data_IF_335144010409
#
_entry.id   IF_335144010409
#
_cell.length_a   1.000
_cell.length_b   1.000
_cell.length_c   1.000
_cell.angle_alpha   90.00
_cell.angle_beta   90.00
_cell.angle_gamma   90.00
#
_symmetry.space_group_name_H-M   'P 1'
#
loop_
_entity.id
_entity.type
_entity.pdbx_description
1 polymer ?
#
# COMPACT_ATOMS: atom_id res chain seq x y z
N UNK A 1 -19.33 -4.55 101.83
CA UNK A 1 -19.27 -3.58 101.71
C UNK A 1 -19.42 -3.69 99.57
N UNK A 2 -20.68 -3.17 99.54
CA UNK A 2 -20.70 -3.49 97.42
C UNK A 2 -20.80 -1.96 97.34
N UNK A 3 -19.90 -2.07 96.00
CA UNK A 3 -19.94 -0.85 95.01
C UNK A 3 -20.52 -0.88 94.06
N UNK A 4 -21.76 -0.18 93.77
CA UNK A 4 -22.03 -0.60 92.51
C UNK A 4 -21.16 0.64 91.37
N UNK A 5 -20.98 0.31 90.29
CA UNK A 5 -20.35 1.01 89.15
C UNK A 5 -21.40 0.80 87.66
N UNK A 6 -21.89 2.21 87.64
CA UNK A 6 -23.12 2.79 86.72
C UNK A 6 -21.82 2.52 85.05
N UNK A 7 -22.60 1.48 84.51
CA UNK A 7 -21.95 2.06 83.10
C UNK A 7 -22.70 2.20 82.39
N UNK A 8 -22.40 3.78 81.50
CA UNK A 8 -23.25 4.34 80.91
C UNK A 8 -22.91 3.82 79.44
N UNK A 9 -23.75 3.50 78.61
CA UNK A 9 -24.04 2.96 77.27
C UNK A 9 -23.73 4.06 76.44
N UNK A 10 -23.36 3.98 75.33
CA UNK A 10 -23.31 5.25 74.68
C UNK A 10 -24.21 4.72 73.35
N UNK A 11 -24.76 5.02 72.98
CA UNK A 11 -25.39 4.22 71.55
C UNK A 11 -24.54 5.35 70.36
N UNK A 12 -23.41 5.00 69.65
CA UNK A 12 -22.98 5.35 68.37
C UNK A 12 -23.98 4.69 67.53
N UNK A 13 -24.65 5.67 66.83
CA UNK A 13 -25.85 5.52 65.03
C UNK A 13 -24.65 5.54 64.27
N UNK A 14 -23.90 4.42 63.61
CA UNK A 14 -23.28 4.60 62.67
C UNK A 14 -24.60 4.70 61.39
N UNK A 15 -24.13 5.63 60.77
CA UNK A 15 -24.99 5.95 59.03
C UNK A 15 -23.51 5.73 58.29
N UNK A 16 -24.07 4.64 57.52
CA UNK A 16 -23.69 3.98 56.46
C UNK A 16 -24.30 5.37 55.28
N UNK A 17 -23.24 5.91 54.85
CA UNK A 17 -23.19 6.51 53.54
C UNK A 17 -22.72 5.52 52.38
N UNK A 18 -23.85 4.71 51.65
CA UNK A 18 -23.62 4.33 50.31
C UNK A 18 -22.78 5.23 49.28
N UNK A 19 -21.30 5.07 49.28
CA UNK A 19 -21.23 5.64 48.12
C UNK A 19 -21.39 5.04 46.73
N UNK A 20 -22.17 5.21 46.23
CA UNK A 20 -21.92 4.56 44.39
C UNK A 20 -21.36 5.00 43.51
N UNK A 21 -19.92 3.89 44.08
CA UNK A 21 -19.40 4.26 42.51
C UNK A 21 -19.82 3.87 41.60
N UNK A 22 -20.39 4.80 40.46
CA UNK A 22 -20.24 4.88 39.31
C UNK A 22 -19.05 3.87 38.69
N UNK A 23 -19.43 2.89 38.23
CA UNK A 23 -18.19 2.22 37.23
C UNK A 23 -18.69 3.04 35.86
N UNK A 24 -18.06 3.85 35.19
CA UNK A 24 -17.91 4.40 34.34
C UNK A 24 -17.01 3.40 33.46
N UNK A 25 -18.09 2.70 32.50
CA UNK A 25 -17.67 1.92 31.97
C UNK A 25 -16.89 2.67 30.39
N UNK A 26 -15.52 3.27 31.18
CA UNK A 26 -14.42 3.10 29.76
C UNK A 26 -14.79 1.79 28.84
N UNK A 27 -15.22 1.85 27.74
CA UNK A 27 -15.17 1.26 26.74
C UNK A 27 -13.48 1.75 26.19
N UNK A 28 -12.70 0.85 26.34
CA UNK A 28 -11.69 1.28 25.72
C UNK A 28 -11.87 1.35 24.13
N UNK A 29 -11.79 2.63 23.92
CA UNK A 29 -11.57 2.64 22.16
C UNK A 29 -10.43 2.11 21.77
N UNK A 30 -10.27 0.62 21.30
CA UNK A 30 -9.17 0.31 20.79
C UNK A 30 -8.58 1.65 19.78
N UNK A 31 -7.61 2.15 20.11
CA UNK A 31 -7.41 3.16 18.63
C UNK A 31 -6.13 1.68 18.39
N UNK A 32 -7.19 1.63 16.99
CA UNK A 32 -6.21 0.58 16.19
C UNK A 32 -5.88 1.62 15.05
N UNK A 33 -4.31 1.65 15.90
CA UNK A 33 -2.79 2.77 15.39
C UNK A 33 -2.96 2.15 13.63
N UNK A 34 -3.05 3.25 13.03
CA UNK A 34 -2.04 2.72 12.30
C UNK A 34 -0.85 2.79 11.86
N UNK A 35 -0.08 1.80 11.37
CA UNK A 35 1.26 1.50 11.22
C UNK A 35 1.82 1.74 10.00
N UNK A 36 2.71 3.38 9.30
CA UNK A 36 3.74 3.06 8.45
C UNK A 36 4.40 2.11 8.20
N UNK A 37 4.15 1.58 7.14
CA UNK A 37 5.04 0.30 6.36
C UNK A 37 5.89 0.21 5.53
N UNK A 38 5.79 1.79 4.61
CA UNK A 38 6.30 2.26 3.77
C UNK A 38 6.13 3.62 3.86
N UNK A 39 7.19 4.84 3.27
CA UNK A 39 6.92 6.53 2.29
C UNK A 39 8.45 6.43 2.23
N UNK A 40 8.17 7.25 1.25
CA UNK A 40 9.16 8.30 0.79
C UNK A 40 8.57 8.32 -0.98
N UNK A 41 10.03 8.86 -1.90
CA UNK A 41 10.03 9.32 -3.32
C UNK A 41 10.39 8.52 -4.19
N UNK A 42 10.29 8.30 -4.84
CA UNK A 42 11.07 7.91 -6.27
C UNK A 42 11.25 9.12 -7.40
N UNK A 43 12.64 9.19 -7.37
CA UNK A 43 12.77 10.01 -9.11
C UNK A 43 12.51 9.23 -9.58
N UNK A 44 12.46 9.67 -11.46
CA UNK A 44 11.89 9.21 -12.16
C UNK A 44 13.09 10.15 -13.10
N UNK A 45 13.95 8.92 -13.94
CA UNK A 45 14.90 9.13 -14.93
C UNK A 45 14.35 8.87 -16.30
N UNK A 46 14.29 9.62 -17.87
CA UNK A 46 14.65 9.49 -18.93
C UNK A 46 15.81 9.75 -19.54
N UNK A 47 16.83 8.90 -20.07
CA UNK A 47 17.79 9.05 -21.09
C UNK A 47 18.67 9.51 -19.59
N UNK A 48 18.63 9.64 -18.43
CA UNK A 48 19.70 10.12 -17.58
C UNK A 48 19.54 11.22 -17.06
N UNK A 49 18.19 11.94 -17.59
CA UNK A 49 17.73 12.81 -16.85
C UNK A 49 16.17 13.30 -16.19
N UNK A 50 16.46 13.79 -14.77
CA UNK A 50 15.29 13.09 -14.22
C UNK A 50 14.20 14.28 -14.46
N UNK A 51 12.77 13.74 -14.59
CA UNK A 51 12.00 13.92 -15.46
C UNK A 51 10.46 14.49 -14.76
N UNK A 52 10.42 13.56 -13.31
CA UNK A 52 10.14 13.70 -12.41
C UNK A 52 9.79 13.23 -11.29
N UNK A 53 9.21 12.89 -10.08
CA UNK A 53 8.74 12.48 -9.13
C UNK A 53 7.52 11.77 -8.60
N UNK A 54 7.60 10.59 -7.90
CA UNK A 54 6.77 10.59 -7.23
C UNK A 54 6.81 10.38 -5.70
N UNK A 55 6.05 10.47 -5.16
CA UNK A 55 5.66 10.51 -3.42
C UNK A 55 4.27 9.66 -2.55
N UNK A 56 5.33 8.54 -2.26
CA UNK A 56 4.51 7.68 -2.08
C UNK A 56 3.95 7.59 -0.18
N UNK A 57 2.97 7.15 -0.22
CA UNK A 57 2.64 6.79 1.63
C UNK A 57 1.56 5.29 1.84
N UNK A 58 2.43 4.21 2.87
CA UNK A 58 2.03 2.62 2.76
C UNK A 58 1.72 3.10 4.23
N UNK A 59 0.20 2.61 4.56
CA UNK A 59 0.15 2.37 6.33
C UNK A 59 -0.30 1.21 6.24
N UNK A 60 -0.65 0.25 7.08
CA UNK A 60 -1.77 -0.69 7.79
C UNK A 60 -2.53 -0.11 8.52
N UNK A 61 -3.72 -0.06 8.40
CA UNK A 61 -5.05 0.10 9.32
C UNK A 61 -5.88 -1.64 9.63
N UNK A 62 -5.84 -1.97 10.93
CA UNK A 62 -6.65 -2.70 11.59
C UNK A 62 -6.72 -3.74 10.17
N UNK A 63 -7.50 -3.89 9.75
CA UNK A 63 -7.71 -5.08 8.11
C UNK A 63 -7.19 -4.84 6.62
N UNK A 64 -7.25 -3.46 6.80
CA UNK A 64 -6.54 -3.04 5.60
C UNK A 64 -5.30 -1.98 5.38
N UNK A 65 -4.44 -2.50 4.18
CA UNK A 65 -3.32 -1.94 4.42
C UNK A 65 -3.72 -0.65 3.11
N UNK A 66 -3.59 0.67 3.20
CA UNK A 66 -3.97 2.05 2.25
C UNK A 66 -2.49 2.32 2.15
N UNK A 67 -2.70 2.39 0.48
CA UNK A 67 -1.48 3.37 -0.22
C UNK A 67 -1.75 4.23 -0.80
N UNK A 68 -1.06 5.41 -0.53
CA UNK A 68 -1.20 6.69 -1.56
C UNK A 68 -0.27 7.23 -2.20
N UNK A 69 -0.22 7.71 -3.44
CA UNK A 69 0.83 8.28 -3.93
C UNK A 69 0.35 9.80 -5.16
N UNK A 70 1.43 10.48 -4.82
CA UNK A 70 1.22 11.90 -5.93
C UNK A 70 2.52 11.70 -6.72
N UNK A 71 2.34 11.58 -7.83
CA UNK A 71 3.01 12.35 -8.88
C UNK A 71 3.21 13.14 -10.05
N UNK A 72 4.19 13.69 -10.17
CA UNK A 72 4.55 15.20 -11.08
C UNK A 72 6.05 14.52 -11.78
N UNK A 73 5.17 14.89 -13.27
CA UNK A 73 6.21 14.65 -14.24
C UNK A 73 6.06 16.38 -15.23
N UNK A 74 7.35 16.33 -15.54
CA UNK A 74 7.89 17.52 -16.09
C UNK A 74 8.95 17.03 -17.44
N UNK A 75 9.15 16.71 -18.26
CA UNK A 75 10.15 16.75 -19.38
C UNK A 75 10.31 17.47 -20.48
N UNK A 76 9.73 18.82 -19.95
CA UNK A 76 9.89 19.99 -20.84
C UNK A 76 9.04 19.98 -21.98
N UNK A 77 8.18 18.94 -22.58
CA UNK A 77 7.07 18.78 -23.84
C UNK A 77 5.74 18.45 -22.90
N UNK A 78 5.99 17.53 -22.00
CA UNK A 78 4.94 16.77 -21.38
C UNK A 78 4.68 17.27 -19.50
N UNK A 79 3.86 17.32 -19.06
CA UNK A 79 3.26 17.48 -17.82
C UNK A 79 2.00 16.51 -17.38
N UNK A 80 2.37 16.31 -16.51
CA UNK A 80 1.35 15.50 -15.71
C UNK A 80 1.29 15.68 -14.39
N UNK A 81 0.24 15.95 -13.74
CA UNK A 81 0.13 15.48 -11.88
C UNK A 81 -0.99 14.69 -11.59
N UNK A 82 -0.33 13.47 -10.82
CA UNK A 82 -1.93 12.12 -10.70
C UNK A 82 -1.62 11.98 -9.35
N UNK A 83 -2.78 11.13 -8.99
CA UNK A 83 -2.64 11.25 -7.52
C UNK A 83 -3.77 9.74 -7.42
N UNK A 84 -3.34 8.97 -6.87
CA UNK A 84 -3.98 7.64 -6.64
C UNK A 84 -4.39 7.20 -5.27
N UNK A 85 -5.30 6.53 -4.46
CA UNK A 85 -5.12 6.01 -3.40
C UNK A 85 -5.93 4.78 -3.24
N UNK A 86 -5.13 3.26 -3.23
CA UNK A 86 -5.48 1.82 -3.63
C UNK A 86 -5.78 1.42 -1.76
N UNK A 87 -6.48 0.53 -1.37
CA UNK A 87 -7.08 0.00 -0.14
C UNK A 87 -6.77 -1.61 -0.66
N UNK A 88 -6.20 -2.17 -0.09
CA UNK A 88 -6.32 -4.06 0.08
C UNK A 88 -6.28 -4.53 1.50
N UNK A 89 -7.00 -5.80 0.98
CA UNK A 89 -7.26 -6.19 2.38
C UNK A 89 -6.17 -7.17 2.86
N UNK A 90 -5.98 -7.68 3.97
CA UNK A 90 -5.16 -8.66 4.57
C UNK A 90 -4.63 -9.41 4.09
N UNK A 91 -5.77 -10.09 2.78
CA UNK A 91 -5.89 -11.17 2.02
C UNK A 91 -5.05 -10.93 0.58
N UNK A 92 -4.73 -9.44 0.55
CA UNK A 92 -4.24 -9.02 -0.67
C UNK A 92 -5.50 -8.47 -1.77
N UNK A 93 -6.55 -8.96 -1.47
CA UNK A 93 -7.89 -8.77 -2.52
C UNK A 93 -7.77 -6.88 -2.20
N UNK A 94 -8.50 -6.75 -3.71
CA UNK A 94 -8.73 -5.28 -4.04
C UNK A 94 -9.99 -4.93 -3.26
N UNK A 95 -9.74 -3.65 -2.34
CA UNK A 95 -10.90 -3.26 -1.51
C UNK A 95 -11.65 -2.12 -2.39
N UNK A 96 -10.76 -0.92 -3.01
CA UNK A 96 -10.88 0.11 -3.60
C UNK A 96 -9.75 0.90 -4.32
N UNK A 97 -9.81 1.01 -5.57
CA UNK A 97 -8.65 2.00 -6.27
C UNK A 97 -9.39 3.82 -6.95
N UNK A 98 -9.06 4.43 -6.10
CA UNK A 98 -8.85 6.00 -7.13
C UNK A 98 -7.82 6.52 -7.68
N UNK A 99 -7.96 7.45 -8.76
CA UNK A 99 -6.95 7.77 -9.75
C UNK A 99 -7.83 9.26 -10.06
N UNK A 100 -6.54 9.72 -10.17
CA UNK A 100 -7.24 11.65 -10.35
C UNK A 100 -5.92 11.89 -11.29
N UNK A 101 -6.24 12.25 -12.36
CA UNK A 101 -5.51 13.31 -13.03
C UNK A 101 -6.03 14.80 -12.50
N UNK A 102 -4.97 15.97 -13.01
CA UNK A 102 -5.13 17.09 -12.54
C UNK A 102 -4.56 18.06 -14.17
N UNK A 103 -3.47 17.32 -14.69
CA UNK A 103 -2.67 17.13 -15.67
C UNK A 103 -2.32 16.51 -16.52
N UNK A 104 -1.91 16.11 -17.74
CA UNK A 104 -2.49 17.66 -18.86
C UNK A 104 -3.99 17.55 -19.10
N UNK A 105 -5.06 16.50 -18.43
CA UNK A 105 -6.49 17.22 -18.55
C UNK A 105 -6.56 16.04 -17.02
N UNK A 106 -8.17 16.82 -16.69
CA UNK A 106 -8.91 16.31 -15.57
C UNK A 106 -9.45 14.86 -15.77
N UNK A 107 -9.52 13.95 -14.96
CA UNK A 107 -10.04 12.51 -15.60
C UNK A 107 -10.07 12.37 -14.06
N UNK A 108 -10.81 11.13 -13.70
CA UNK A 108 -10.76 10.58 -12.45
C UNK A 108 -11.26 9.37 -12.88
N UNK A 109 -10.94 7.97 -12.46
CA UNK A 109 -11.28 6.33 -12.54
C UNK A 109 -11.47 5.97 -10.79
N UNK A 110 -12.57 5.14 -10.55
CA UNK A 110 -12.26 4.29 -9.18
C UNK A 110 -12.68 2.93 -9.74
N UNK A 111 -11.93 2.47 -9.18
CA UNK A 111 -12.04 0.61 -9.30
C UNK A 111 -12.80 -0.20 -7.61
N UNK A 112 -13.63 -0.49 -7.74
CA UNK A 112 -14.41 -1.26 -6.42
C UNK A 112 -14.80 -2.49 -6.50
N UNK A 113 -14.87 -3.58 -5.76
CA UNK A 113 -15.19 -4.81 -5.76
C UNK A 113 -16.66 -4.72 -5.28
N UNK A 114 -17.28 -5.64 -6.61
CA UNK A 114 -18.79 -5.93 -6.02
C UNK A 114 -19.12 -7.33 -6.60
N UNK A 115 -19.88 -7.43 -5.93
CA UNK A 115 -19.99 -8.81 -6.21
C UNK A 115 -19.22 -9.80 -6.80
N UNK A 116 -18.08 -10.14 -6.29
CA UNK A 116 -16.78 -10.87 -7.00
C UNK A 116 -16.30 -10.17 -7.73
N UNK A 117 -16.79 -9.26 -8.63
CA UNK A 117 -16.21 -8.25 -9.50
C UNK A 117 -15.76 -7.14 -9.64
N UNK A 118 -15.01 -6.73 -10.38
CA UNK A 118 -14.24 -5.03 -10.26
C UNK A 118 -14.82 -4.52 -11.07
N UNK A 119 -15.53 -3.75 -10.66
CA UNK A 119 -16.12 -2.37 -11.00
C UNK A 119 -15.47 -1.15 -11.48
N UNK A 120 -14.82 -0.57 -12.58
CA UNK A 120 -14.19 0.09 -13.13
C UNK A 120 -15.24 1.66 -13.11
N UNK A 121 -15.08 2.68 -12.51
CA UNK A 121 -15.93 3.82 -12.89
C UNK A 121 -15.16 5.19 -13.39
N UNK A 122 -15.44 5.10 -14.41
CA UNK A 122 -14.31 6.53 -15.49
C UNK A 122 -15.15 7.76 -15.57
N UNK A 123 -14.64 8.74 -15.38
CA UNK A 123 -14.88 10.30 -15.33
C UNK A 123 -14.05 10.89 -16.30
N UNK A 124 -14.19 10.85 -17.18
CA UNK A 124 -13.56 11.54 -18.60
C UNK A 124 -13.78 13.18 -18.15
N UNK A 125 -12.84 14.21 -18.59
CA UNK A 125 -12.86 15.43 -18.90
C UNK A 125 -14.23 15.86 -19.35
N UNK A 126 -14.70 15.76 -20.08
CA UNK A 126 -15.84 16.19 -20.98
C UNK A 126 -17.09 15.12 -21.37
N UNK A 127 -17.00 14.11 -20.63
CA UNK A 127 -17.73 12.82 -21.20
C UNK A 127 -18.91 12.73 -19.93
N UNK A 128 -19.55 11.61 -20.06
CA UNK A 128 -20.36 11.58 -18.84
C UNK A 128 -19.79 10.01 -18.62
N UNK A 129 -20.03 10.00 -17.15
CA UNK A 129 -19.56 8.76 -16.59
C UNK A 129 -19.88 7.75 -17.11
N UNK A 130 -19.21 6.54 -17.16
CA UNK A 130 -19.12 5.46 -17.73
C UNK A 130 -18.88 4.49 -16.75
N UNK A 131 -19.73 3.25 -16.57
CA UNK A 131 -18.95 1.97 -15.61
C UNK A 131 -18.76 0.72 -16.78
N UNK A 132 -17.66 0.56 -16.22
CA UNK A 132 -16.58 -0.96 -17.05
C UNK A 132 -16.55 -2.03 -16.03
N UNK A 133 -17.05 -2.60 -16.08
CA UNK A 133 -17.35 -4.20 -15.95
C UNK A 133 -16.13 -4.86 -16.21
N UNK A 134 -15.32 -5.17 -15.22
CA UNK A 134 -14.14 -6.37 -15.42
C UNK A 134 -14.21 -7.63 -14.38
N UNK A 135 -14.36 -8.58 -15.47
CA UNK A 135 -14.87 -10.04 -14.78
C UNK A 135 -13.67 -10.59 -14.52
N UNK A 136 -12.78 -9.85 -13.65
CA UNK A 136 -11.45 -10.64 -12.63
C UNK A 136 -11.85 -10.53 -11.31
N UNK A 137 -10.68 -11.82 -11.03
CA UNK A 137 -11.11 -12.02 -9.50
C UNK A 137 -10.39 -10.70 -8.46
N UNK A 138 -10.83 -10.98 -7.50
CA UNK A 138 -10.80 -9.70 -6.38
C UNK A 138 -8.82 -9.75 -5.89
N UNK A 139 -8.18 -10.93 -6.25
CA UNK A 139 -6.95 -11.08 -6.39
C UNK A 139 -6.27 -9.86 -7.68
N UNK A 140 -6.99 -10.23 -8.43
CA UNK A 140 -6.11 -9.19 -9.02
C UNK A 140 -5.32 -7.33 -8.57
N UNK A 141 -4.14 -6.93 -9.23
CA UNK A 141 -3.35 -5.97 -8.94
C UNK A 141 -3.64 -5.01 -9.75
N UNK A 142 -3.90 -3.94 -8.80
CA UNK A 142 -3.50 -2.47 -9.94
C UNK A 142 -2.43 -2.46 -9.87
N UNK A 143 -2.04 -2.05 -11.41
CA UNK A 143 -0.63 -1.72 -11.78
C UNK A 143 -0.80 -0.85 -12.91
N UNK A 144 -0.73 0.55 -12.08
CA UNK A 144 -1.35 1.52 -13.07
C UNK A 144 0.75 1.95 -13.73
N UNK A 145 0.59 2.36 -14.88
CA UNK A 145 2.05 2.67 -15.43
C UNK A 145 2.68 4.05 -15.07
N UNK A 146 1.95 5.06 -14.14
CA UNK A 146 3.12 5.93 -13.98
C UNK A 146 3.06 5.98 -12.04
N UNK A 147 2.40 4.81 -11.07
CA UNK A 147 2.38 4.99 -9.96
C UNK A 147 3.48 2.95 -9.88
N UNK A 148 4.89 3.98 -9.19
CA UNK A 148 5.83 2.96 -9.11
C UNK A 148 5.80 2.22 -8.02
N UNK A 149 5.47 3.07 -6.85
CA UNK A 149 5.05 2.19 -5.72
C UNK A 149 3.74 0.87 -5.52
N UNK A 150 2.80 0.95 -6.81
CA UNK A 150 2.40 -0.65 -7.39
C UNK A 150 3.03 -1.54 -7.12
N UNK A 151 4.62 -1.28 -8.13
CA UNK A 151 5.25 -2.35 -8.82
C UNK A 151 5.64 -3.08 -6.96
N UNK A 152 5.80 -1.95 -5.91
CA UNK A 152 6.50 -2.54 -4.61
C UNK A 152 5.55 -3.16 -3.72
N UNK A 153 4.26 -3.02 -3.87
CA UNK A 153 3.17 -3.37 -3.66
C UNK A 153 2.70 -5.20 -4.12
N UNK A 154 3.51 -5.22 -5.54
CA UNK A 154 3.38 -6.34 -6.44
C UNK A 154 4.65 -7.53 -5.99
N UNK A 155 5.97 -6.83 -5.61
CA UNK A 155 6.77 -7.72 -5.02
C UNK A 155 6.40 -7.98 -4.12
N UNK A 156 6.16 -7.14 -3.16
CA UNK A 156 5.80 -7.78 -1.83
C UNK A 156 4.59 -8.83 -2.07
N UNK A 157 3.69 -8.49 -2.67
CA UNK A 157 2.55 -10.52 -2.95
C UNK A 157 3.46 -11.21 -3.40
N UNK A 158 4.13 -10.95 -4.38
CA UNK A 158 5.15 -11.96 -5.26
C UNK A 158 5.68 -12.56 -4.00
N UNK A 159 7.20 -12.20 -3.12
CA UNK A 159 7.23 -12.27 -2.26
C UNK A 159 6.81 -13.47 -1.16
N UNK A 160 5.52 -12.95 -0.78
CA UNK A 160 4.21 -13.65 0.11
C UNK A 160 3.79 -14.94 -0.60
N UNK A 161 3.60 -15.33 -1.94
CA UNK A 161 2.67 -16.10 -2.42
C UNK A 161 3.31 -16.96 -3.52
N UNK A 162 4.36 -16.60 -4.17
CA UNK A 162 5.55 -17.25 -5.02
C UNK A 162 6.49 -17.71 -4.41
N UNK A 163 6.79 -16.92 -3.02
CA UNK A 163 8.27 -17.49 -2.65
C UNK A 163 7.59 -18.85 -1.45
N UNK A 164 8.35 -19.75 -0.87
CA UNK A 164 8.56 -20.69 -0.19
C UNK A 164 9.57 -20.05 0.83
N UNK A 165 9.56 -20.21 2.17
CA UNK A 165 10.95 -20.68 3.39
C UNK A 165 10.89 -21.62 3.86
N UNK A 166 12.71 -22.02 3.12
CA UNK A 166 13.11 -23.32 3.66
C UNK A 166 14.12 -23.00 3.73
N UNK A 167 14.43 -23.34 5.12
CA UNK A 167 15.99 -23.22 6.21
C UNK A 167 16.49 -21.63 6.02
N UNK A 168 15.35 -20.84 6.33
CA UNK A 168 15.80 -19.74 6.25
C UNK A 168 16.22 -19.23 5.18
N UNK A 169 16.25 -19.75 3.91
CA UNK A 169 16.22 -19.46 2.54
C UNK A 169 14.82 -19.37 1.62
N UNK A 170 14.86 -18.37 1.33
CA UNK A 170 13.40 -17.82 0.08
C UNK A 170 13.73 -18.84 -1.18
N UNK A 171 13.17 -19.80 -1.16
CA UNK A 171 12.94 -20.28 -2.84
C UNK A 171 11.68 -20.00 -3.27
N UNK A 172 12.22 -18.96 -4.54
CA UNK A 172 11.26 -18.66 -5.07
C UNK A 172 10.89 -19.01 -6.67
N UNK A 173 9.92 -18.82 -7.30
CA UNK A 173 9.46 -19.49 -8.42
C UNK A 173 8.98 -18.75 -9.63
N UNK A 174 9.19 -18.41 -10.88
CA UNK A 174 8.34 -18.00 -11.49
C UNK A 174 6.68 -17.24 -11.18
N UNK A 175 5.93 -16.44 -11.11
CA UNK A 175 4.69 -16.57 -10.84
C UNK A 175 3.93 -15.34 -11.57
N UNK A 176 2.76 -15.82 -11.89
CA UNK A 176 1.72 -14.75 -12.71
C UNK A 176 0.61 -14.15 -12.11
N UNK A 177 0.37 -13.12 -12.25
CA UNK A 177 -0.89 -12.11 -11.40
C UNK A 177 -1.23 -12.04 -13.15
N UNK A 178 -2.79 -11.62 -11.99
CA UNK A 178 -3.97 -10.48 -13.34
C UNK A 178 -3.92 -9.26 -12.50
N UNK A 179 -3.83 -8.60 -13.69
CA UNK A 179 -3.58 -7.02 -13.51
C UNK A 179 -4.68 -6.53 -13.97
N UNK A 180 -5.21 -5.24 -13.66
CA UNK A 180 -5.78 -4.01 -14.25
C UNK A 180 -5.26 -2.93 -14.30
N UNK A 181 -4.98 -2.13 -14.98
CA UNK A 181 -4.08 -0.69 -15.62
C UNK A 181 -5.56 0.36 -15.61
N UNK A 182 -5.88 1.14 -14.78
CA UNK A 182 -7.20 1.79 -14.64
C UNK A 182 -7.01 2.85 -15.81
N UNK A 183 -5.93 3.35 -15.74
CA UNK A 183 -5.29 4.62 -16.31
C UNK A 183 -5.79 4.04 -18.08
N UNK A 184 -5.61 2.59 -18.25
CA UNK A 184 -6.02 2.36 -19.90
C UNK A 184 -7.11 1.78 -20.00
N UNK A 185 -7.96 1.40 -19.21
CA UNK A 185 -9.29 0.83 -18.92
C UNK A 185 -8.89 -0.99 -19.41
N UNK A 186 -7.72 -1.68 -19.04
CA UNK A 186 -7.14 -2.48 -19.86
C UNK A 186 -6.91 -3.41 -18.61
N UNK A 187 -7.54 -4.91 -18.65
CA UNK A 187 -6.74 -6.18 -17.88
C UNK A 187 -5.66 -6.73 -18.68
N UNK A 188 -5.01 -7.22 -17.75
CA UNK A 188 -3.38 -7.95 -18.81
C UNK A 188 -3.14 -9.25 -17.88
N UNK A 189 -1.77 -9.70 -17.50
CA UNK A 189 -1.11 -10.54 -16.57
C UNK A 189 0.25 -9.98 -16.78
N UNK A 190 0.67 -10.04 -15.66
CA UNK A 190 2.15 -10.15 -15.20
C UNK A 190 3.03 -11.22 -14.75
N UNK A 191 4.42 -11.27 -15.44
CA UNK A 191 5.12 -12.30 -15.00
C UNK A 191 5.83 -11.42 -14.08
N UNK A 192 6.22 -12.44 -12.71
CA UNK A 192 7.25 -11.93 -11.66
C UNK A 192 8.32 -13.51 -11.29
N UNK A 193 9.55 -12.35 -11.40
CA UNK A 193 10.45 -14.04 -11.24
C UNK A 193 11.72 -13.30 -10.66
N UNK A 194 12.25 -13.83 -9.27
CA UNK A 194 13.69 -13.34 -8.49
C UNK A 194 14.81 -14.00 -9.30
N UNK A 195 15.03 -13.16 -9.81
CA UNK A 195 16.52 -13.87 -11.09
C UNK A 195 18.06 -13.74 -10.09
N UNK A 196 18.29 -13.51 -9.34
CA UNK A 196 19.27 -13.60 -8.42
C UNK A 196 19.12 -12.36 -7.39
N UNK A 197 20.93 -12.22 -7.40
CA UNK A 197 21.10 -11.09 -6.48
C UNK A 197 21.83 -10.02 -7.51
N UNK A 198 22.14 -8.91 -6.93
CA UNK A 198 22.74 -8.30 -7.73
C UNK A 198 23.54 -6.48 -7.08
N UNK A 199 24.23 -6.04 -7.44
CA UNK A 199 25.14 -5.23 -6.51
C UNK A 199 24.62 -3.49 -6.89
N UNK A 200 23.74 -2.93 -6.28
CA UNK A 200 23.43 -1.34 -6.17
C UNK A 200 24.10 -0.96 -5.86
N UNK A 201 24.95 0.35 -6.06
CA UNK A 201 25.27 1.60 -5.68
C UNK A 201 24.19 2.59 -5.10
N UNK A 202 24.15 2.59 -3.41
CA UNK A 202 23.01 3.43 -2.99
C UNK A 202 23.88 4.32 -2.09
N UNK A 203 23.52 5.61 -2.16
CA UNK A 203 23.62 6.88 -1.76
C UNK A 203 25.61 6.70 -1.28
N UNK A 204 26.15 6.39 -2.54
CA UNK A 204 27.38 5.77 -2.27
C UNK A 204 28.54 4.47 -1.88
N UNK A 205 27.32 3.96 -1.37
CA UNK A 205 27.58 2.51 -0.76
C UNK A 205 26.99 1.41 -1.83
N UNK A 206 28.55 0.37 -1.78
CA UNK A 206 27.43 -0.80 -2.89
C UNK A 206 26.98 -2.06 -1.53
N UNK A 207 25.47 -1.85 -1.96
CA UNK A 207 25.05 -3.28 -1.35
C UNK A 207 24.24 -3.97 -2.42
N UNK A 208 24.54 -5.68 -1.37
CA UNK A 208 23.49 -6.37 -2.40
C UNK A 208 22.21 -6.67 -1.72
N UNK A 209 21.53 -6.35 -3.11
CA UNK A 209 20.11 -5.87 -3.60
C UNK A 209 19.37 -7.71 -4.16
N UNK A 210 18.15 -8.13 -3.76
CA UNK A 210 17.88 -8.77 -4.89
C UNK A 210 17.14 -8.59 -6.14
N UNK A 211 17.43 -8.93 -7.17
CA UNK A 211 16.56 -8.64 -8.47
C UNK A 211 15.47 -9.09 -8.89
N UNK A 212 14.67 -8.82 -9.24
CA UNK A 212 13.29 -9.05 -9.92
C UNK A 212 13.19 -8.58 -11.15
N UNK A 213 12.12 -9.57 -11.78
CA UNK A 213 12.11 -8.90 -13.17
C UNK A 213 10.65 -9.31 -13.24
N UNK A 214 9.83 -8.38 -14.09
CA UNK A 214 8.49 -8.36 -14.18
C UNK A 214 8.23 -8.14 -15.76
N UNK A 215 7.61 -8.88 -15.98
CA UNK A 215 7.04 -8.69 -17.62
C UNK A 215 5.67 -8.56 -18.23
N UNK A 216 5.04 -7.66 -18.84
CA UNK A 216 4.49 -7.33 -19.14
C UNK A 216 3.68 -7.20 -20.59
N UNK A 217 3.29 -7.72 -21.10
CA UNK A 217 2.92 -7.65 -22.60
C UNK A 217 4.40 -7.22 -23.40
N UNK A 218 5.52 -8.01 -23.56
CA UNK A 218 6.68 -7.87 -24.19
C UNK A 218 7.29 -6.34 -22.79
N UNK A 219 6.42 -5.60 -22.12
CA UNK A 219 7.53 -4.50 -20.97
C UNK A 219 8.07 -5.18 -20.58
N UNK A 220 9.78 -5.26 -20.45
CA UNK A 220 10.43 -6.14 -19.57
C UNK A 220 10.88 -4.80 -18.09
N UNK A 221 10.76 -4.99 -16.99
CA UNK A 221 11.07 -3.80 -15.75
C UNK A 221 11.60 -5.04 -14.53
N UNK A 222 12.94 -4.40 -14.78
CA UNK A 222 13.92 -4.65 -14.07
C UNK A 222 13.87 -4.15 -11.82
N UNK A 223 13.82 -4.67 -11.09
CA UNK A 223 13.92 -4.30 -9.79
C UNK A 223 14.93 -4.58 -9.13
N UNK A 224 15.19 -3.89 -8.23
CA UNK A 224 16.12 -4.24 -7.23
C UNK A 224 16.00 -3.92 -5.75
N UNK A 225 15.52 -5.05 -4.83
CA UNK A 225 14.86 -4.91 -3.75
C UNK A 225 16.05 -4.71 -2.58
N UNK A 226 15.82 -4.24 -1.89
CA UNK A 226 16.96 -4.23 -0.41
C UNK A 226 16.19 -5.43 0.43
N UNK A 227 17.04 -5.93 1.18
CA UNK A 227 16.96 -7.27 2.57
C UNK A 227 15.67 -6.74 3.56
N UNK A 228 15.61 -5.47 3.47
CA UNK A 228 13.77 -4.97 4.12
C UNK A 228 12.74 -4.83 2.95
N UNK A 229 13.17 -5.48 1.91
CA UNK A 229 11.70 -5.21 0.90
C UNK A 229 11.06 -4.47 0.36
N UNK A 230 11.96 -3.21 0.50
CA UNK A 230 11.74 -2.16 -0.54
C UNK A 230 12.45 -2.28 -2.22
N UNK A 231 12.13 -1.74 -2.58
CA UNK A 231 11.74 -1.20 -3.90
C UNK A 231 13.53 0.15 -4.37
N UNK A 232 14.43 -0.13 -4.30
CA UNK A 232 15.69 0.89 -3.87
C UNK A 232 15.83 1.42 -5.60
N UNK A 233 15.55 0.66 -6.82
CA UNK A 233 15.79 1.28 -8.38
C UNK A 233 14.45 0.34 -9.08
N UNK A 234 14.17 0.77 -10.14
CA UNK A 234 13.45 -0.07 -11.06
C UNK A 234 14.42 0.78 -12.57
N UNK A 235 14.33 0.11 -13.54
CA UNK A 235 14.93 0.69 -14.46
C UNK A 235 13.79 -0.69 -16.00
N UNK A 236 13.60 0.03 -16.83
CA UNK A 236 13.08 -0.30 -18.30
C UNK A 236 14.47 -0.17 -19.55
N UNK A 237 15.09 -0.99 -19.70
CA UNK A 237 16.33 -0.95 -20.38
C UNK A 237 16.06 -0.34 -21.61
N UNK A 238 14.93 -0.87 -22.18
CA UNK A 238 14.55 -0.88 -23.72
C UNK A 238 13.73 0.96 -23.85
N UNK A 239 13.30 1.11 -22.89
CA UNK A 239 12.88 2.86 -22.76
C UNK A 239 13.83 3.36 -22.17
N UNK A 240 15.08 3.62 -22.04
CA UNK A 240 16.33 4.32 -21.82
C UNK A 240 15.25 4.29 -19.79
N UNK A 241 14.18 4.47 -19.09
CA UNK A 241 13.70 4.66 -18.18
C UNK A 241 14.60 4.18 -16.67
N UNK A 242 14.68 4.77 -15.89
CA UNK A 242 15.32 4.56 -14.52
C UNK A 242 14.30 5.30 -13.58
N UNK A 243 13.80 4.35 -12.95
CA UNK A 243 13.29 4.67 -11.17
C UNK A 243 13.70 4.84 -10.29
N UNK A 244 14.18 5.60 -9.20
CA UNK A 244 15.26 5.48 -8.49
C UNK A 244 14.74 6.03 -6.63
N UNK A 245 14.84 5.32 -5.85
CA UNK A 245 14.63 5.83 -4.35
C UNK A 245 15.48 7.01 -4.16
N UNK A 246 14.75 8.13 -3.83
CA UNK A 246 15.62 9.41 -3.22
C UNK A 246 16.40 9.13 -1.90
#
# INVERSE_FOLDING_TARGET
MKRSINIVLLAMTLTATATFLSASDQKDKKTTGSKVVDAGSFGIFMSGKRVGTETFHIEQRADLSVATSEIKVDDGKFKATQTSEMQITAKGELRSYNWRSTLPQKEESSVEAKDQLLVEHVVPADQKKMDVPHVLPLSTVILDDNFFSHREILVWRYLATGCLLKNNERLCGPSSFGILVPQQHVAASVSVELVGRDKLLVKGVEQEVNKVRMESEGIVWMLWVGDDYKVMKMAVPANNVEVVRD
#
